data_IF_215607853398
#
_entry.id   IF_215607853398
#
_cell.length_a   1.000
_cell.length_b   1.000
_cell.length_c   1.000
_cell.angle_alpha   90.00
_cell.angle_beta   90.00
_cell.angle_gamma   90.00
#
_symmetry.space_group_name_H-M   'P 1'
#
loop_
_entity.id
_entity.type
_entity.pdbx_description
1 polymer ?
#
# COMPACT_ATOMS: atom_id res chain seq x y z
N UNK A 1 19.25 -16.07 -8.36
CA UNK A 1 19.12 -16.90 -6.93
C UNK A 1 20.46 -16.63 -5.98
N UNK A 2 20.39 -16.30 -4.67
CA UNK A 2 21.33 -16.04 -3.91
C UNK A 2 22.44 -17.65 -3.40
N UNK A 3 23.34 -17.42 -3.23
CA UNK A 3 24.11 -18.34 -2.81
C UNK A 3 23.57 -18.61 -1.40
N UNK A 4 24.70 -20.19 -0.86
CA UNK A 4 24.06 -20.68 0.58
C UNK A 4 24.35 -19.49 1.62
N UNK A 5 25.59 -19.05 1.15
CA UNK A 5 26.28 -18.08 2.33
C UNK A 5 25.30 -16.95 2.44
N UNK A 6 24.57 -16.65 1.53
CA UNK A 6 23.73 -15.18 1.12
C UNK A 6 22.85 -15.79 1.96
N UNK A 7 22.36 -16.66 1.82
CA UNK A 7 20.90 -17.31 2.51
C UNK A 7 21.34 -17.51 4.03
N UNK A 8 21.82 -18.07 4.07
CA UNK A 8 22.54 -17.84 5.75
C UNK A 8 22.49 -16.79 6.58
N UNK A 9 23.39 -16.00 5.73
CA UNK A 9 23.62 -14.18 6.23
C UNK A 9 21.59 -13.47 6.67
N UNK A 10 20.74 -13.78 5.68
CA UNK A 10 19.62 -13.20 5.42
C UNK A 10 18.67 -14.09 6.46
N UNK A 11 18.47 -15.32 7.08
CA UNK A 11 17.99 -16.32 7.69
C UNK A 11 18.42 -15.61 9.32
N UNK A 12 19.58 -15.56 9.33
CA UNK A 12 20.01 -15.04 10.75
C UNK A 12 19.85 -13.77 11.23
N UNK A 13 19.78 -12.50 10.39
CA UNK A 13 19.40 -11.44 10.36
C UNK A 13 17.90 -11.21 10.56
N UNK A 14 17.06 -11.96 10.08
CA UNK A 14 15.46 -12.05 9.79
C UNK A 14 14.93 -12.38 10.98
N UNK A 15 15.75 -13.76 11.66
CA UNK A 15 15.69 -14.46 13.27
C UNK A 15 15.98 -13.12 14.13
N UNK A 16 17.10 -12.25 14.23
CA UNK A 16 17.12 -11.55 14.70
C UNK A 16 15.88 -9.97 15.08
N UNK A 17 15.52 -9.64 13.70
CA UNK A 17 15.11 -9.02 13.59
C UNK A 17 13.10 -9.24 13.52
N UNK A 18 12.90 -11.09 14.12
CA UNK A 18 11.44 -11.56 14.03
C UNK A 18 10.60 -10.90 12.63
N UNK A 19 11.64 -10.66 11.17
CA UNK A 19 11.03 -10.60 10.32
C UNK A 19 11.18 -12.38 9.35
N UNK A 20 10.20 -12.18 8.65
CA UNK A 20 10.02 -13.43 7.77
C UNK A 20 11.04 -13.84 6.62
N UNK A 21 12.16 -14.84 6.72
CA UNK A 21 13.62 -14.97 5.61
C UNK A 21 13.41 -14.34 4.45
N UNK A 22 12.25 -14.87 3.98
CA UNK A 22 11.54 -14.78 2.55
C UNK A 22 11.20 -12.78 2.24
N UNK A 23 10.84 -11.90 3.02
CA UNK A 23 10.58 -10.94 3.06
C UNK A 23 11.92 -10.01 3.20
N UNK A 24 12.71 -10.63 3.31
CA UNK A 24 14.28 -9.56 4.14
C UNK A 24 15.08 -10.51 2.33
N UNK A 25 14.99 -11.31 2.10
CA UNK A 25 15.43 -12.09 0.70
C UNK A 25 14.82 -10.91 -0.28
N UNK A 26 13.43 -10.94 -0.65
CA UNK A 26 12.77 -10.19 -1.20
C UNK A 26 13.04 -7.93 -1.57
N UNK A 27 13.78 -7.93 -0.16
CA UNK A 27 14.54 -6.50 -0.46
C UNK A 27 15.30 -6.61 -1.14
N UNK A 28 16.71 -7.71 -0.52
CA UNK A 28 17.85 -7.84 -1.03
C UNK A 28 17.62 -8.15 -2.79
N UNK A 29 16.77 -8.78 -2.90
CA UNK A 29 16.86 -8.92 -4.33
C UNK A 29 16.30 -7.78 -5.54
N UNK A 30 15.13 -7.14 -4.82
CA UNK A 30 14.18 -6.33 -5.79
C UNK A 30 16.10 -4.79 -6.00
N UNK A 31 16.59 -4.51 -4.56
CA UNK A 31 17.52 -3.67 -4.84
C UNK A 31 18.54 -3.91 -5.39
N UNK A 32 18.84 -5.54 -5.60
CA UNK A 32 20.59 -6.05 -5.78
C UNK A 32 20.24 -6.43 -7.54
N UNK A 33 19.14 -7.03 -8.10
CA UNK A 33 18.70 -7.67 -8.52
C UNK A 33 19.11 -9.23 -8.67
N UNK A 34 19.20 -10.00 -7.05
CA UNK A 34 19.81 -10.82 -6.98
C UNK A 34 21.39 -10.90 -7.28
N UNK A 35 22.07 -9.65 -7.28
CA UNK A 35 24.10 -9.65 -7.27
C UNK A 35 24.36 -8.89 -6.12
N UNK A 36 25.58 -9.85 -5.78
CA UNK A 36 26.24 -9.65 -4.67
C UNK A 36 27.11 -8.97 -4.83
N UNK A 37 28.38 -9.03 -5.44
CA UNK A 37 29.16 -8.86 -5.88
C UNK A 37 29.51 -8.56 -7.50
N UNK A 38 30.11 -7.34 -8.32
CA UNK A 38 30.38 -7.19 -9.34
C UNK A 38 32.21 -7.71 -9.13
N UNK A 39 32.45 -7.84 -10.40
CA UNK A 39 34.50 -7.75 -10.57
C UNK A 39 34.85 -5.87 -11.12
N UNK A 40 35.88 -5.56 -10.14
CA UNK A 40 36.58 -4.51 -10.43
C UNK A 40 37.63 -4.45 -10.15
N UNK A 41 38.55 -4.48 -11.62
CA UNK A 41 39.70 -4.78 -11.75
C UNK A 41 40.36 -5.68 -10.64
N UNK A 42 39.33 -6.89 -11.49
CA UNK A 42 40.21 -7.99 -10.55
C UNK A 42 39.63 -8.92 -9.50
N UNK A 43 38.98 -7.69 -8.75
CA UNK A 43 38.51 -7.99 -7.47
C UNK A 43 37.12 -8.05 -7.26
N UNK A 44 36.37 -8.55 -6.16
CA UNK A 44 34.75 -8.40 -6.19
C UNK A 44 34.57 -7.30 -4.81
N UNK A 45 34.10 -6.10 -5.83
CA UNK A 45 33.18 -5.17 -5.10
C UNK A 45 32.05 -5.32 -4.80
N UNK A 46 30.99 -4.53 -3.37
CA UNK A 46 29.65 -4.11 -3.69
C UNK A 46 29.04 -3.55 -5.36
N UNK A 47 27.82 -3.59 -4.92
CA UNK A 47 27.20 -2.85 -6.23
C UNK A 47 27.20 -1.40 -5.88
N UNK A 48 27.15 -0.69 -6.58
CA UNK A 48 27.04 0.61 -6.01
C UNK A 48 26.19 1.37 -7.04
N UNK A 49 25.53 2.57 -6.91
CA UNK A 49 24.81 4.03 -7.02
C UNK A 49 25.63 5.29 -7.00
N UNK A 50 26.31 5.90 -7.79
CA UNK A 50 26.43 7.09 -7.54
C UNK A 50 25.05 7.98 -7.64
N UNK A 51 24.98 9.45 -6.39
CA UNK A 51 24.12 9.86 -6.79
C UNK A 51 24.44 11.50 -6.65
N UNK A 52 24.65 11.83 -7.94
CA UNK A 52 25.60 13.53 -7.83
C UNK A 52 24.89 14.28 -7.51
N UNK A 53 23.44 14.38 -7.58
CA UNK A 53 22.92 15.16 -6.91
C UNK A 53 22.92 15.57 -5.24
N UNK A 54 23.69 14.08 -4.25
CA UNK A 54 24.03 14.24 -3.39
C UNK A 54 25.33 14.71 -3.03
N UNK A 55 26.35 14.26 -4.27
CA UNK A 55 27.64 15.08 -4.00
C UNK A 55 27.59 16.37 -4.52
N UNK A 56 26.48 17.29 -5.26
CA UNK A 56 26.15 18.45 -5.18
C UNK A 56 26.22 19.03 -3.42
N UNK A 57 24.91 19.01 -3.19
CA UNK A 57 24.58 19.08 -2.12
C UNK A 57 25.75 19.14 -1.08
N UNK A 58 26.65 18.24 -0.95
CA UNK A 58 27.46 18.12 -0.18
C UNK A 58 29.03 19.08 -0.11
N UNK A 59 28.97 19.24 -1.46
CA UNK A 59 30.35 20.09 -2.03
C UNK A 59 29.91 22.12 -1.91
N UNK A 60 31.36 22.76 -1.51
CA UNK A 60 31.01 24.24 -1.43
C UNK A 60 31.52 24.58 -2.40
N UNK A 61 31.57 25.70 -3.08
CA UNK A 61 32.61 26.66 -3.10
C UNK A 61 33.02 26.13 -4.60
N UNK A 62 34.45 26.55 -5.05
CA UNK A 62 35.06 26.15 -6.24
C UNK A 62 34.91 24.34 -6.29
N UNK A 63 34.95 23.58 -5.26
CA UNK A 63 34.77 22.20 -5.35
C UNK A 63 33.49 21.70 -6.33
N UNK A 64 32.35 22.35 -5.10
CA UNK A 64 30.85 22.46 -6.29
C UNK A 64 31.23 22.57 -7.97
N UNK A 65 31.33 23.68 -8.34
CA UNK A 65 31.82 23.69 -9.47
C UNK A 65 32.56 23.29 -10.50
N UNK A 66 33.50 23.22 -9.88
CA UNK A 66 34.80 22.10 -10.55
C UNK A 66 34.05 20.26 -10.96
N UNK A 67 33.23 20.10 -9.79
CA UNK A 67 32.25 18.86 -9.90
C UNK A 67 31.30 18.95 -10.98
N UNK A 68 30.70 19.89 -10.80
CA UNK A 68 29.85 20.09 -12.01
C UNK A 68 30.21 20.68 -13.65
N UNK A 69 31.33 20.82 -13.82
CA UNK A 69 32.10 21.18 -14.93
C UNK A 69 32.40 20.05 -15.61
N UNK A 70 32.86 18.55 -14.35
CA UNK A 70 33.50 17.70 -14.47
C UNK A 70 32.20 16.47 -14.94
N UNK A 71 31.31 16.97 -14.96
CA UNK A 71 29.98 16.20 -14.96
C UNK A 71 29.48 15.29 -13.51
N UNK A 72 30.63 15.09 -12.69
CA UNK A 72 30.07 14.54 -11.23
C UNK A 72 29.10 15.04 -10.42
N UNK A 73 28.41 16.24 -10.26
CA UNK A 73 27.75 16.88 -9.49
C UNK A 73 26.43 17.58 -10.48
N UNK A 74 24.95 18.06 -10.18
CA UNK A 74 24.26 18.94 -10.68
C UNK A 74 22.93 18.57 -9.77
N UNK A 75 22.49 19.80 -9.33
CA UNK A 75 21.36 19.65 -7.73
C UNK A 75 20.37 18.73 -8.33
N UNK A 76 20.09 18.81 -9.63
CA UNK A 76 18.97 17.70 -10.18
C UNK A 76 19.04 16.43 -10.19
N UNK A 77 18.50 15.54 -9.39
CA UNK A 77 18.04 14.31 -9.40
C UNK A 77 18.58 13.53 -11.06
N UNK A 78 18.84 12.18 -10.94
CA UNK A 78 19.08 11.83 -12.07
C UNK A 78 20.02 12.45 -13.34
N UNK A 79 20.10 13.89 -13.16
CA UNK A 79 20.97 14.31 -14.18
C UNK A 79 22.27 13.89 -14.31
N UNK A 80 23.37 13.33 -13.29
CA UNK A 80 24.10 12.23 -13.40
C UNK A 80 24.04 11.40 -13.72
N UNK A 81 24.23 10.31 -14.98
CA UNK A 81 24.04 9.15 -15.08
C UNK A 81 25.15 8.01 -14.79
N UNK A 82 24.66 6.97 -14.44
CA UNK A 82 25.00 5.90 -13.94
C UNK A 82 25.54 4.95 -14.97
N UNK A 83 27.01 4.57 -15.09
CA UNK A 83 27.04 3.75 -16.20
C UNK A 83 26.19 2.33 -15.75
N UNK A 84 25.88 1.38 -16.80
CA UNK A 84 25.77 0.01 -16.96
C UNK A 84 26.59 -0.61 -15.87
N UNK A 85 27.91 -0.80 -16.10
CA UNK A 85 28.31 -1.56 -16.00
C UNK A 85 29.04 -1.17 -14.39
N UNK A 86 28.84 -2.39 -13.56
CA UNK A 86 29.70 -1.88 -12.12
C UNK A 86 31.34 -1.26 -11.91
N UNK A 87 31.99 -1.46 -12.70
CA UNK A 87 33.64 -1.18 -12.94
C UNK A 87 33.63 0.47 -13.23
N UNK A 88 32.66 0.61 -14.26
CA UNK A 88 32.39 2.18 -14.53
C UNK A 88 32.11 3.40 -13.43
N UNK A 89 30.73 2.21 -12.93
CA UNK A 89 30.41 3.03 -11.44
C UNK A 89 31.56 3.45 -10.40
N UNK A 90 32.33 2.64 -10.01
CA UNK A 90 33.71 2.30 -9.13
C UNK A 90 34.35 3.71 -9.67
N UNK A 91 34.71 3.56 -11.37
CA UNK A 91 35.72 4.72 -11.81
C UNK A 91 35.19 5.93 -11.12
N UNK A 92 33.58 6.06 -12.25
CA UNK A 92 32.84 7.24 -11.35
C UNK A 92 33.30 7.99 -10.61
N UNK A 93 33.18 7.01 -9.04
CA UNK A 93 33.30 7.08 -7.87
C UNK A 93 34.57 7.57 -7.70
N UNK A 94 35.37 6.68 -7.69
CA UNK A 94 37.10 6.95 -7.55
C UNK A 94 37.31 8.68 -8.17
N UNK A 95 36.58 8.85 -9.46
CA UNK A 95 37.03 10.88 -10.04
C UNK A 95 36.12 11.60 -9.13
N UNK A 96 34.86 11.34 -8.54
CA UNK A 96 34.64 11.90 -7.48
C UNK A 96 35.49 12.57 -6.91
N UNK A 97 36.01 11.12 -5.81
CA UNK A 97 36.87 10.87 -4.61
C UNK A 97 37.90 12.15 -4.73
N UNK A 98 38.07 12.38 -5.97
CA UNK A 98 39.30 12.96 -5.83
C UNK A 98 39.24 14.31 -5.76
N UNK A 99 38.14 15.24 -6.18
CA UNK A 99 37.63 16.42 -5.29
C UNK A 99 37.19 16.57 -4.00
N UNK A 100 36.36 15.30 -3.55
CA UNK A 100 36.32 15.39 -2.17
C UNK A 100 35.79 13.52 -1.65
N UNK A 101 36.89 13.22 -0.86
CA UNK A 101 36.30 12.11 -0.74
C UNK A 101 35.24 11.30 -0.07
N UNK A 102 34.89 12.29 1.57
CA UNK A 102 34.16 11.87 1.97
C UNK A 102 32.72 12.29 1.47
N UNK A 103 32.28 13.15 0.98
CA UNK A 103 31.30 14.22 0.38
C UNK A 103 30.81 12.51 -0.94
N UNK A 104 31.81 12.30 -2.06
CA UNK A 104 31.63 11.34 -2.72
C UNK A 104 31.63 9.69 -1.83
N UNK A 105 32.02 9.54 -1.05
CA UNK A 105 31.75 8.13 -0.53
C UNK A 105 30.40 8.36 0.20
N UNK A 106 29.79 9.51 0.79
CA UNK A 106 28.72 9.26 1.27
C UNK A 106 27.24 9.95 0.21
N UNK A 107 27.79 10.10 -0.82
CA UNK A 107 26.88 9.93 -2.12
C UNK A 107 26.50 8.55 -2.53
N UNK A 108 27.24 7.60 -2.55
CA UNK A 108 26.67 5.98 -3.35
C UNK A 108 25.39 5.94 -2.31
N UNK A 109 24.65 4.87 -2.90
CA UNK A 109 24.17 3.91 -2.50
C UNK A 109 24.48 2.35 -2.54
N UNK A 110 24.80 1.46 -1.54
CA UNK A 110 26.39 0.37 -1.65
C UNK A 110 25.18 -1.42 -1.16
N UNK A 111 25.69 -2.31 -1.50
CA UNK A 111 25.53 -3.54 -1.31
C UNK A 111 23.96 -3.81 -1.76
N UNK A 112 23.85 -5.32 -1.10
CA UNK A 112 22.50 -5.43 -1.46
C UNK A 112 20.97 -4.99 -1.17
N UNK A 113 21.50 -4.08 -0.27
CA UNK A 113 19.86 -3.29 0.16
C UNK A 113 20.49 -2.05 -0.57
N UNK A 114 21.14 -1.44 -1.10
CA UNK A 114 21.38 -0.13 -1.85
C UNK A 114 21.33 0.94 -1.02
N UNK A 115 21.55 0.38 0.55
CA UNK A 115 21.71 1.84 1.39
C UNK A 115 22.70 2.66 1.19
N UNK A 116 21.97 3.95 1.35
CA UNK A 116 23.06 5.41 1.34
C UNK A 116 23.79 5.17 2.56
N UNK A 117 24.95 5.04 1.72
CA UNK A 117 26.48 5.43 2.97
C UNK A 117 26.45 6.70 3.80
N UNK A 118 25.76 7.73 3.45
CA UNK A 118 25.48 9.05 4.31
C UNK A 118 25.20 8.47 5.58
N UNK A 119 24.12 7.10 5.74
CA UNK A 119 23.33 7.24 6.95
C UNK A 119 24.70 6.22 7.80
N UNK A 120 25.83 6.10 7.54
CA UNK A 120 26.83 5.20 8.15
C UNK A 120 26.82 6.05 9.50
N UNK A 121 26.79 7.18 10.30
CA UNK A 121 27.10 7.26 11.94
C UNK A 121 25.67 7.02 12.35
N UNK A 122 24.69 7.16 11.46
CA UNK A 122 22.81 6.84 12.22
C UNK A 122 22.69 4.93 12.42
N UNK A 123 23.19 4.19 11.22
CA UNK A 123 23.77 3.11 11.55
C UNK A 123 25.07 2.25 12.39
N UNK A 124 25.66 3.13 13.09
CA UNK A 124 26.65 3.18 14.18
C UNK A 124 28.22 2.67 13.41
N UNK A 125 28.20 2.91 12.31
CA UNK A 125 29.85 3.01 12.15
C UNK A 125 30.28 4.16 12.56
N UNK A 126 31.58 3.83 13.12
CA UNK A 126 32.74 5.09 13.40
C UNK A 126 33.22 5.83 12.04
N UNK A 127 33.07 5.37 10.65
CA UNK A 127 33.02 6.33 9.33
C UNK A 127 32.29 5.96 8.27
N UNK A 128 32.43 6.46 6.85
CA UNK A 128 31.62 6.45 5.83
C UNK A 128 32.76 5.07 5.31
N UNK A 129 33.93 4.68 5.49
CA UNK A 129 34.82 4.08 4.86
C UNK A 129 34.86 2.87 5.72
N UNK A 130 34.45 2.66 7.41
CA UNK A 130 34.15 1.77 8.14
C UNK A 130 33.04 1.11 7.66
N UNK A 131 31.79 1.74 6.79
CA UNK A 131 30.47 0.89 6.39
C UNK A 131 30.93 0.44 5.29
N UNK A 132 31.88 0.86 4.04
CA UNK A 132 32.17 0.63 2.83
C UNK A 132 33.04 -0.90 3.08
N UNK A 133 34.04 -0.81 4.28
CA UNK A 133 34.79 -1.95 4.42
C UNK A 133 33.72 -3.20 5.25
N UNK A 134 32.48 -3.11 5.80
CA UNK A 134 31.69 -3.86 6.32
C UNK A 134 31.08 -4.53 4.61
N UNK A 135 30.49 -3.43 4.11
CA UNK A 135 30.07 -3.91 2.51
C UNK A 135 30.52 -4.81 1.48
N UNK A 136 31.92 -4.53 1.82
CA UNK A 136 33.53 -5.98 1.41
C UNK A 136 33.64 -6.78 1.75
N UNK A 137 33.28 -6.98 3.25
CA UNK A 137 33.79 -7.85 3.70
C UNK A 137 33.22 -9.35 3.13
N UNK A 138 31.79 -9.19 2.71
CA UNK A 138 30.91 -10.13 2.68
C UNK A 138 29.52 -10.05 2.30
N UNK A 139 28.55 -10.56 1.68
CA UNK A 139 27.11 -10.74 1.76
C UNK A 139 26.87 -10.50 2.84
N UNK A 140 27.29 -11.17 4.16
CA UNK A 140 26.91 -10.70 5.28
C UNK A 140 26.40 -9.51 6.05
N UNK A 141 28.27 -8.99 5.31
CA UNK A 141 28.39 -7.62 6.11
C UNK A 141 27.54 -6.61 4.99
N UNK A 142 26.53 -6.82 4.08
CA UNK A 142 25.95 -6.00 3.22
C UNK A 142 24.62 -6.39 3.62
N UNK A 143 24.23 -7.43 4.22
CA UNK A 143 22.81 -7.67 4.94
C UNK A 143 22.64 -6.90 6.27
N UNK A 144 24.09 -7.31 6.59
CA UNK A 144 24.07 -5.99 8.12
C UNK A 144 23.90 -4.79 7.70
N UNK A 145 24.37 -3.85 7.52
CA UNK A 145 24.35 -2.64 6.75
C UNK A 145 22.28 -2.58 6.27
N UNK A 146 21.86 -3.16 5.38
CA UNK A 146 20.29 -3.33 5.36
C UNK A 146 19.52 -3.69 6.56
N UNK A 147 20.17 -4.56 7.58
CA UNK A 147 19.36 -4.72 8.47
C UNK A 147 19.55 -3.53 9.37
N UNK A 148 20.70 -2.81 9.94
CA UNK A 148 20.46 -1.75 11.02
C UNK A 148 19.87 -0.71 10.23
N UNK A 149 19.47 -0.59 8.88
CA UNK A 149 19.06 0.36 8.18
C UNK A 149 17.37 0.47 8.38
N UNK A 150 16.94 -0.59 7.91
CA UNK A 150 15.83 -1.26 8.38
C UNK A 150 15.05 -1.15 9.79
N UNK A 151 16.30 -1.35 10.68
CA UNK A 151 16.02 -1.50 12.22
C UNK A 151 15.89 -0.17 12.54
N UNK A 152 16.89 1.07 12.37
CA UNK A 152 17.27 2.20 12.91
C UNK A 152 16.05 3.43 12.08
N UNK A 153 15.36 2.87 10.72
CA UNK A 153 14.39 3.91 10.48
C UNK A 153 13.15 3.32 10.73
N UNK A 154 13.19 2.41 11.77
CA UNK A 154 11.46 2.28 11.62
C UNK A 154 10.66 1.22 10.95
N UNK A 155 11.09 0.38 10.36
CA UNK A 155 10.86 -0.19 8.86
C UNK A 155 10.58 -2.23 9.24
N UNK A 156 11.06 -2.18 10.35
CA UNK A 156 10.85 -3.86 10.92
C UNK A 156 9.19 -4.20 11.03
N UNK A 157 8.66 -3.58 11.60
CA UNK A 157 7.01 -3.61 11.50
C UNK A 157 6.41 -4.12 10.27
N UNK A 158 6.48 -2.96 9.50
CA UNK A 158 6.00 -3.30 7.86
C UNK A 158 6.24 -4.54 7.32
N UNK A 159 7.81 -5.13 7.48
CA UNK A 159 8.50 -6.17 7.02
C UNK A 159 7.75 -7.30 7.83
N UNK A 160 7.54 -7.68 9.08
CA UNK A 160 6.58 -8.38 10.49
C UNK A 160 5.32 -8.46 9.43
N UNK A 161 4.83 -7.51 8.66
CA UNK A 161 3.22 -7.39 8.44
C UNK A 161 2.91 -7.68 7.22
N UNK A 162 3.80 -7.77 6.27
CA UNK A 162 4.52 -7.99 4.60
C UNK A 162 3.63 -6.85 4.01
N UNK A 163 4.54 -5.28 4.28
CA UNK A 163 3.24 -4.36 4.02
C UNK A 163 4.22 -3.45 3.38
N UNK A 164 4.36 -4.45 2.10
CA UNK A 164 5.19 -3.21 1.09
C UNK A 164 5.21 -2.25 0.52
N UNK A 165 4.13 -2.13 0.82
CA UNK A 165 3.67 -0.54 0.19
C UNK A 165 4.00 0.81 1.26
N UNK A 166 3.81 0.18 2.36
CA UNK A 166 4.39 1.02 3.97
C UNK A 166 5.68 1.08 3.62
N UNK A 167 6.50 -0.19 3.96
CA UNK A 167 7.79 -0.20 3.67
C UNK A 167 8.53 0.66 2.93
N UNK A 168 7.73 0.55 1.37
CA UNK A 168 8.71 1.19 0.64
C UNK A 168 8.40 2.45 0.51
N UNK A 169 7.77 2.87 1.18
CA UNK A 169 7.71 4.70 1.60
C UNK A 169 8.54 5.08 2.38
N UNK A 170 8.83 3.92 3.59
CA UNK A 170 10.13 4.17 4.10
C UNK A 170 11.54 4.02 3.35
N UNK A 171 11.18 3.22 3.04
CA UNK A 171 12.96 2.64 2.40
C UNK A 171 13.09 3.57 0.88
N UNK A 172 12.34 3.24 0.44
CA UNK A 172 12.39 4.13 -1.51
C UNK A 172 11.86 5.43 -1.50
N UNK A 173 10.89 5.86 -0.67
CA UNK A 173 10.29 7.19 -0.59
C UNK A 173 9.26 6.65 -1.63
N UNK A 174 8.48 8.45 -1.71
CA UNK A 174 7.17 8.09 -2.14
C UNK A 174 6.92 8.03 -3.17
N UNK A 175 7.76 8.38 -4.29
CA UNK A 175 8.45 8.08 -6.07
C UNK A 175 8.64 7.19 -6.50
N UNK A 176 8.93 6.11 -5.85
CA UNK A 176 9.17 4.31 -6.14
C UNK A 176 8.24 3.73 -6.89
N UNK A 177 7.90 4.24 -7.77
CA UNK A 177 6.12 3.65 -8.29
C UNK A 177 6.64 2.44 -8.60
N UNK A 178 5.74 1.07 -8.43
CA UNK A 178 5.59 -0.15 -8.59
C UNK A 178 7.11 -1.05 -7.80
N UNK A 179 7.41 -0.69 -6.87
CA UNK A 179 8.03 -1.09 -5.88
C UNK A 179 7.81 -2.05 -5.15
N UNK A 180 6.46 -1.93 -4.46
CA UNK A 180 5.91 -2.65 -3.62
C UNK A 180 5.40 -4.38 -4.41
N UNK A 181 5.17 -3.46 -5.51
CA UNK A 181 4.82 -5.32 -6.41
C UNK A 181 6.16 -5.68 -7.36
N UNK A 182 7.19 -5.45 -7.16
CA UNK A 182 8.42 -6.25 -7.25
C UNK A 182 8.96 -7.16 -5.85
N UNK A 183 8.85 -6.24 -4.98
CA UNK A 183 8.82 -6.85 -3.45
C UNK A 183 7.26 -7.85 -3.71
N UNK A 184 6.74 -7.81 -3.82
CA UNK A 184 5.15 -9.17 -3.97
C UNK A 184 5.98 -10.11 -4.39
N UNK A 185 6.18 -10.20 -5.96
CA UNK A 185 6.50 -10.76 -6.77
C UNK A 185 7.78 -11.60 -6.13
N UNK A 186 9.09 -10.83 -5.94
CA UNK A 186 10.05 -11.65 -5.37
C UNK A 186 9.73 -12.48 -4.48
N UNK A 187 9.27 -12.25 -3.22
CA UNK A 187 8.53 -13.00 -1.82
C UNK A 187 7.38 -13.92 -2.67
N UNK A 188 6.74 -14.06 -3.10
CA UNK A 188 6.14 -15.41 -4.30
C UNK A 188 6.77 -16.16 -4.34
N UNK A 189 7.74 -16.02 -5.62
CA UNK A 189 8.88 -16.42 -6.29
C UNK A 189 9.47 -17.17 -4.71
N UNK A 190 10.03 -16.76 -3.93
CA UNK A 190 10.90 -17.14 -2.65
C UNK A 190 9.72 -18.10 -2.11
N UNK A 191 8.94 -18.02 -1.57
CA UNK A 191 8.05 -19.36 -0.74
C UNK A 191 7.33 -19.83 -1.57
N UNK A 192 6.94 -19.84 -3.21
CA UNK A 192 6.03 -20.23 -3.71
C UNK A 192 4.45 -19.88 -3.33
N UNK A 193 4.00 -19.17 -2.74
CA UNK A 193 2.97 -18.95 -2.17
C UNK A 193 2.63 -17.77 -2.31
N UNK A 194 1.32 -17.42 -2.86
CA UNK A 194 1.05 -15.31 -3.19
C UNK A 194 1.68 -14.61 -1.96
N UNK A 195 1.77 -13.41 -1.80
CA UNK A 195 2.42 -12.70 -0.88
C UNK A 195 1.13 -12.80 -0.28
N UNK A 196 1.06 -12.98 1.48
CA UNK A 196 0.75 -13.39 2.08
C UNK A 196 -1.25 -12.72 2.37
N UNK A 197 -1.54 -12.00 1.73
CA UNK A 197 -2.61 -11.51 1.35
C UNK A 197 -3.66 -12.60 1.81
N UNK A 198 -3.71 -14.03 1.24
CA UNK A 198 -4.64 -14.89 1.05
C UNK A 198 -3.43 -16.11 2.02
N UNK A 199 -2.69 -16.55 2.59
CA UNK A 199 -2.18 -17.64 3.38
C UNK A 199 -2.32 -17.69 4.81
N UNK A 200 -2.20 -16.51 5.69
CA UNK A 200 -2.54 -16.09 6.92
C UNK A 200 -4.02 -15.70 7.16
N UNK A 201 -5.16 -15.46 5.86
CA UNK A 201 -6.25 -14.80 6.27
C UNK A 201 -6.36 -13.42 6.18
N UNK A 202 -5.51 -12.98 6.50
CA UNK A 202 -5.00 -11.52 7.00
C UNK A 202 -5.31 -10.61 5.53
N UNK A 203 -6.30 -9.60 5.19
CA UNK A 203 -5.97 -8.69 4.29
C UNK A 203 -5.52 -7.10 4.49
N UNK A 204 -4.87 -6.66 3.75
CA UNK A 204 -4.34 -5.04 3.84
C UNK A 204 -4.04 -4.78 2.58
N UNK A 205 -3.33 -3.60 3.19
CA UNK A 205 -2.93 -2.24 2.15
C UNK A 205 -2.40 -3.28 0.58
N UNK A 206 -2.74 -3.19 -0.23
CA UNK A 206 -2.03 -4.29 -1.21
C UNK A 206 -1.84 -5.50 -1.61
N UNK A 207 -3.07 -6.01 -0.57
CA UNK A 207 -3.94 -7.10 -1.01
C UNK A 207 -4.83 -7.18 -2.12
N UNK A 208 -5.05 -7.94 -2.80
CA UNK A 208 -5.66 -8.09 -4.33
C UNK A 208 -6.32 -9.38 -4.52
N UNK A 209 -7.65 -9.16 -5.08
CA UNK A 209 -8.64 -10.65 -5.72
C UNK A 209 -9.72 -10.85 -4.94
N UNK A 210 -9.85 -11.86 -5.07
CA UNK A 210 -11.97 -12.37 -4.45
C UNK A 210 -12.01 -11.83 -3.19
N UNK A 211 -11.15 -12.52 -2.23
CA UNK A 211 -11.02 -12.24 -0.68
C UNK A 211 -10.77 -10.63 -0.68
N UNK A 212 -10.21 -10.08 -1.03
CA UNK A 212 -10.59 -8.13 -0.90
C UNK A 212 -11.76 -7.92 -1.34
N UNK A 213 -12.69 -8.41 -2.66
CA UNK A 213 -13.96 -8.28 -2.89
C UNK A 213 -15.03 -8.76 -1.56
N UNK A 214 -14.47 -9.89 -1.19
CA UNK A 214 -15.96 -10.67 -0.38
C UNK A 214 -15.30 -9.27 1.35
N UNK A 215 -14.48 -8.95 1.83
CA UNK A 215 -14.25 -7.55 2.67
C UNK A 215 -14.64 -6.91 2.56
N UNK A 216 -14.13 -6.24 1.35
CA UNK A 216 -15.00 -4.78 0.92
C UNK A 216 -16.65 -4.89 0.90
N UNK A 217 -17.25 -6.08 -0.07
CA UNK A 217 -18.58 -6.24 0.61
C UNK A 217 -19.47 -6.03 1.88
N UNK A 218 -18.50 -6.84 2.72
CA UNK A 218 -18.30 -7.31 3.95
C UNK A 218 -18.54 -5.31 4.67
N UNK A 219 -17.53 -4.35 3.99
CA UNK A 219 -17.29 -3.94 5.03
C UNK A 219 -18.77 -2.74 4.11
N UNK A 220 -19.22 -2.69 2.92
CA UNK A 220 -20.48 -1.84 2.44
C UNK A 220 -21.73 -2.32 3.78
N UNK A 221 -21.60 -3.46 3.33
CA UNK A 221 -22.79 -3.97 4.45
C UNK A 221 -22.93 -3.61 5.70
N UNK A 222 -21.75 -3.26 6.42
CA UNK A 222 -21.63 -3.30 7.67
C UNK A 222 -21.50 -1.49 7.62
N UNK A 223 -21.83 -0.47 7.04
CA UNK A 223 -22.08 1.03 6.87
C UNK A 223 -20.68 1.64 6.66
N UNK A 224 -19.74 0.63 6.23
CA UNK A 224 -18.58 1.51 5.71
C UNK A 224 -18.05 1.63 4.40
N UNK A 225 -18.61 2.63 3.49
CA UNK A 225 -18.36 2.55 2.18
C UNK A 225 -17.07 2.31 1.18
N UNK A 226 -17.35 1.46 0.81
CA UNK A 226 -15.72 1.41 -0.27
C UNK A 226 -16.04 1.03 -1.38
N UNK A 227 -15.46 0.98 -2.54
CA UNK A 227 -15.68 0.47 -3.95
C UNK A 227 -15.33 -1.30 -3.98
N UNK A 228 -15.71 -1.90 -4.60
CA UNK A 228 -15.89 -2.82 -4.41
C UNK A 228 -15.50 -3.79 -5.99
N UNK A 229 -13.88 -3.62 -5.35
CA UNK A 229 -13.03 -3.78 -7.01
C UNK A 229 -11.77 -4.65 -6.80
N UNK A 230 -11.76 -5.15 -5.68
CA UNK A 230 -10.52 -6.22 -5.32
C UNK A 230 -9.51 -5.73 -5.29
N UNK A 231 -9.26 -4.64 -4.78
CA UNK A 231 -7.63 -3.83 -4.59
C UNK A 231 -7.96 -3.42 -3.52
N UNK A 232 -7.00 -3.74 -2.34
CA UNK A 232 -6.88 -2.87 -1.39
C UNK A 232 -6.08 -1.78 -0.57
N UNK A 233 -6.87 -0.78 -1.27
CA UNK A 233 -6.21 0.42 -1.30
C UNK A 233 -6.47 1.49 -0.02
N UNK A 234 -6.19 2.28 0.15
CA UNK A 234 -6.13 3.34 1.18
C UNK A 234 -7.57 3.63 1.63
N UNK A 235 -8.47 3.44 0.93
CA UNK A 235 -10.07 3.65 0.80
C UNK A 235 -10.54 2.45 2.12
N UNK A 236 -10.00 1.50 1.65
CA UNK A 236 -10.72 0.28 1.91
C UNK A 236 -9.85 -0.35 3.27
N UNK A 237 -8.22 0.26 3.68
CA UNK A 237 -7.61 0.23 4.66
C UNK A 237 -8.32 1.14 6.07
N UNK A 238 -8.78 2.44 5.50
CA UNK A 238 -9.39 3.39 6.44
C UNK A 238 -10.76 3.25 7.00
N UNK A 239 -11.67 2.24 5.98
CA UNK A 239 -12.81 1.70 6.38
C UNK A 239 -12.42 0.42 6.89
N UNK A 240 -11.71 -0.43 7.43
CA UNK A 240 -10.64 -1.36 8.16
C UNK A 240 -10.89 -0.81 9.22
N UNK A 241 -10.30 0.22 9.78
CA UNK A 241 -9.32 1.04 10.83
C UNK A 241 -10.64 1.46 11.14
N UNK A 242 -11.70 2.18 10.53
CA UNK A 242 -12.97 2.98 11.29
C UNK A 242 -14.14 1.61 12.13
N UNK A 243 -13.93 0.73 10.92
CA UNK A 243 -14.73 -0.78 11.37
C UNK A 243 -13.92 -1.53 12.62
N UNK A 244 -13.02 -1.33 12.94
CA UNK A 244 -12.23 -2.12 14.13
C UNK A 244 -12.24 -1.02 15.12
N UNK A 245 -11.96 -0.03 15.09
CA UNK A 245 -12.57 0.71 16.02
C UNK A 245 -13.80 0.94 16.84
N UNK A 246 -14.47 0.91 16.11
CA UNK A 246 -15.82 0.87 16.41
C UNK A 246 -16.56 -0.74 17.10
N UNK A 247 -15.35 -1.42 16.63
CA UNK A 247 -15.52 -2.74 17.50
C UNK A 247 -14.89 -3.24 18.53
N UNK A 248 -13.65 -2.09 18.73
CA UNK A 248 -12.96 -1.92 20.53
C UNK A 248 -12.47 -3.57 19.68
N UNK A 249 -11.94 -3.61 18.58
CA UNK A 249 -10.35 -4.82 18.22
C UNK A 249 -9.22 -3.57 17.70
N UNK A 250 -8.30 -3.98 17.52
CA UNK A 250 -6.88 -3.79 17.62
C UNK A 250 -7.45 -2.58 16.39
N UNK A 251 -7.38 -1.38 16.25
CA UNK A 251 -7.14 -0.80 14.58
C UNK A 251 -6.13 -0.75 13.51
N UNK A 252 -5.62 -1.27 13.43
CA UNK A 252 -4.35 -1.30 12.63
C UNK A 252 -4.25 -1.40 11.33
N UNK A 253 -5.79 -1.86 10.61
CA UNK A 253 -6.10 -1.72 9.54
C UNK A 253 -5.56 -2.84 8.88
N UNK A 254 -5.84 -4.09 9.52
CA UNK A 254 -5.20 -5.26 8.79
C UNK A 254 -6.53 -5.99 8.89
N UNK A 255 -7.45 -6.37 8.30
CA UNK A 255 -8.29 -7.52 8.35
C UNK A 255 -8.47 -8.85 8.70
N UNK A 256 -7.68 -9.14 9.52
CA UNK A 256 -7.32 -10.37 9.97
C UNK A 256 -8.76 -11.48 10.42
N UNK A 257 -8.62 -12.61 11.21
CA UNK A 257 -9.65 -13.94 11.85
C UNK A 257 -10.49 -12.61 12.53
N UNK A 258 -10.14 -11.72 13.88
CA UNK A 258 -10.92 -11.47 14.17
C UNK A 258 -11.64 -10.52 13.71
N UNK A 259 -11.38 -9.60 12.65
CA UNK A 259 -11.59 -8.50 12.14
C UNK A 259 -12.88 -8.77 10.98
N UNK A 260 -13.12 -10.32 10.32
CA UNK A 260 -13.77 -10.93 9.90
C UNK A 260 -14.71 -11.93 10.54
N UNK A 261 -14.44 -11.92 11.33
CA UNK A 261 -15.49 -12.90 12.31
C UNK A 261 -16.42 -12.05 13.26
N UNK A 262 -15.77 -10.56 13.06
CA UNK A 262 -16.89 -9.41 14.10
C UNK A 262 -17.67 -9.00 12.46
N UNK A 263 -17.29 -8.91 11.08
CA UNK A 263 -17.76 -8.80 10.29
C UNK A 263 -19.17 -9.55 9.98
N UNK A 264 -18.83 -10.69 9.78
CA UNK A 264 -19.60 -12.07 9.55
C UNK A 264 -20.82 -12.18 10.37
N UNK A 265 -20.41 -12.24 11.85
CA UNK A 265 -21.49 -11.93 12.94
C UNK A 265 -22.28 -10.23 12.71
N UNK A 266 -22.32 -9.48 11.83
CA UNK A 266 -23.19 -8.48 11.68
C UNK A 266 -24.20 -9.28 10.74
N UNK A 267 -24.05 -10.47 9.97
CA UNK A 267 -24.39 -11.29 8.74
C UNK A 267 -25.54 -11.49 9.34
N UNK A 268 -25.70 -11.88 10.87
CA UNK A 268 -26.94 -12.56 12.05
C UNK A 268 -27.33 -11.93 12.33
N UNK A 269 -28.01 -10.60 11.98
CA UNK A 269 -28.63 -9.77 12.83
C UNK A 269 -30.00 -10.12 12.69
N UNK A 270 -31.11 -9.82 13.23
CA UNK A 270 -32.74 -10.25 13.64
C UNK A 270 -33.35 -10.59 12.36
N UNK A 271 -32.85 -9.66 11.45
CA UNK A 271 -33.63 -9.52 10.09
C UNK A 271 -34.21 -10.91 9.30
N UNK A 272 -33.02 -11.55 8.99
CA UNK A 272 -33.16 -12.70 8.08
C UNK A 272 -33.68 -13.84 9.49
N UNK A 273 -33.91 -14.22 10.50
CA UNK A 273 -34.58 -14.93 10.98
C UNK A 273 -36.32 -14.95 11.03
N UNK A 274 -36.72 -13.73 10.52
CA UNK A 274 -38.09 -13.44 10.10
C UNK A 274 -38.56 -14.09 9.07
N UNK A 275 -37.40 -14.56 8.17
CA UNK A 275 -37.99 -14.75 6.91
C UNK A 275 -38.36 -16.70 6.50
N UNK A 276 -37.90 -17.20 7.59
CA UNK A 276 -38.06 -18.54 7.92
C UNK A 276 -38.97 -19.06 8.72
N UNK A 277 -39.60 -18.47 9.72
CA UNK A 277 -41.50 -18.49 9.99
C UNK A 277 -42.06 -18.27 8.98
N UNK A 278 -42.96 -19.35 8.42
CA UNK A 278 -43.88 -19.04 7.59
C UNK A 278 -45.28 -17.80 8.00
N UNK A 279 -45.41 -16.92 7.42
CA UNK A 279 -46.34 -15.94 8.26
C UNK A 279 -47.61 -16.47 7.38
N UNK A 280 -48.33 -17.19 8.71
CA UNK A 280 -49.58 -17.75 8.60
C UNK A 280 -50.06 -16.47 7.60
N UNK A 281 -51.22 -16.91 6.59
CA UNK A 281 -51.68 -15.86 5.98
C UNK A 281 -52.94 -15.26 7.18
N UNK A 282 -53.20 -14.62 7.43
CA UNK A 282 -54.31 -13.41 8.66
C UNK A 282 -54.60 -12.28 7.60
N UNK A 283 -56.55 -12.40 6.91
CA UNK A 283 -56.94 -11.71 6.16
C UNK A 283 -56.25 -9.89 6.75
N UNK A 284 -55.81 -9.39 7.88
CA UNK A 284 -55.36 -8.19 8.19
C UNK A 284 -54.32 -7.66 8.10
N UNK A 285 -53.56 -8.92 7.45
CA UNK A 285 -52.39 -8.40 6.83
C UNK A 285 -52.23 -8.10 5.31
N UNK A 286 -53.21 -8.26 4.95
CA UNK A 286 -53.54 -7.93 3.41
C UNK A 286 -53.61 -6.12 3.15
N UNK A 287 -54.24 -5.58 4.59
CA UNK A 287 -54.94 -4.33 4.69
C UNK A 287 -53.80 -3.68 5.03
N UNK A 288 -52.60 -3.99 5.75
CA UNK A 288 -51.28 -2.91 5.96
C UNK A 288 -50.62 -2.61 5.29
N UNK A 289 -50.49 -3.17 4.62
CA UNK A 289 -48.94 -3.00 3.77
C UNK A 289 -49.81 -1.64 2.53
N UNK A 290 -50.70 -1.49 2.04
CA UNK A 290 -50.95 -0.53 1.01
C UNK A 290 -50.67 1.09 1.31
N UNK A 291 -50.31 1.48 3.05
CA UNK A 291 -50.56 2.85 3.64
C UNK A 291 -49.04 3.07 3.61
N UNK A 292 -48.24 2.08 4.02
CA UNK A 292 -46.72 2.49 4.46
C UNK A 292 -45.73 2.97 2.97
N UNK A 293 -45.94 2.57 2.02
CA UNK A 293 -45.03 2.72 0.91
C UNK A 293 -45.68 4.18 -0.07
N UNK A 294 -46.33 5.16 0.52
CA UNK A 294 -46.60 6.39 0.14
C UNK A 294 -46.30 7.36 0.53
N UNK A 295 -46.18 7.64 1.92
CA UNK A 295 -45.97 8.65 3.03
C UNK A 295 -44.89 9.03 3.73
N UNK A 296 -44.62 8.16 4.35
CA UNK A 296 -43.68 7.88 5.63
C UNK A 296 -42.31 8.18 4.80
N UNK A 297 -41.76 7.62 4.39
CA UNK A 297 -40.57 7.04 3.38
C UNK A 297 -39.78 8.97 2.34
N UNK A 298 -40.97 9.53 2.64
CA UNK A 298 -40.42 10.77 1.64
C UNK A 298 -40.45 11.94 2.41
N UNK A 299 -40.67 11.78 3.40
CA UNK A 299 -41.02 12.64 4.75
C UNK A 299 -39.46 12.69 5.58
N UNK A 300 -39.29 10.98 5.36
CA UNK A 300 -38.29 10.73 6.41
C UNK A 300 -36.73 11.38 5.43
N UNK A 301 -36.59 11.45 3.98
CA UNK A 301 -35.75 11.76 3.39
C UNK A 301 -35.46 13.26 3.16
N UNK A 302 -36.93 13.90 3.01
CA UNK A 302 -36.58 15.62 3.45
C UNK A 302 -36.15 15.64 4.82
N UNK A 303 -36.45 15.40 5.90
CA UNK A 303 -35.46 15.38 7.03
C UNK A 303 -34.22 15.02 7.02
N UNK A 304 -34.29 13.88 6.57
CA UNK A 304 -32.65 13.71 6.68
C UNK A 304 -31.90 14.64 5.96
N UNK A 305 -32.33 15.35 4.64
CA UNK A 305 -31.80 16.32 3.61
C UNK A 305 -31.49 17.48 4.09
N UNK A 306 -32.71 18.33 5.09
CA UNK A 306 -32.69 19.43 5.77
C UNK A 306 -31.82 19.43 7.11
N UNK A 307 -31.28 18.11 8.08
CA UNK A 307 -30.57 18.08 8.73
C UNK A 307 -29.04 18.12 7.98
N UNK A 308 -28.79 17.54 7.20
CA UNK A 308 -27.67 17.70 6.01
C UNK A 308 -27.52 18.99 5.64
N UNK A 309 -28.10 19.86 5.27
CA UNK A 309 -27.84 21.43 5.16
C UNK A 309 -27.81 22.19 5.96
N UNK A 310 -28.31 22.41 7.12
CA UNK A 310 -28.28 22.70 8.41
C UNK A 310 -26.93 22.67 9.14
N UNK A 311 -26.18 21.26 8.79
CA UNK A 311 -24.63 21.26 8.99
C UNK A 311 -23.97 21.38 8.37
N UNK A 312 -24.09 21.80 6.93
CA UNK A 312 -22.84 22.45 6.32
C UNK A 312 -22.82 24.00 5.84
N UNK A 313 -23.59 24.81 6.57
CA UNK A 313 -24.00 25.65 6.26
C UNK A 313 -23.19 26.69 7.09
N UNK A 314 -22.54 26.48 7.90
CA UNK A 314 -21.48 27.32 8.68
C UNK A 314 -19.92 27.47 8.21
N UNK A 315 -19.66 26.19 6.79
CA UNK A 315 -18.24 26.63 6.23
C UNK A 315 -18.03 27.77 4.94
N UNK A 316 -17.45 28.56 4.85
CA UNK A 316 -17.32 29.18 3.62
C UNK A 316 -16.85 28.91 2.87
N UNK A 317 -17.60 28.91 1.34
CA UNK A 317 -17.18 28.49 0.49
C UNK A 317 -17.73 26.75 -0.38
N UNK A 318 -18.51 26.50 0.54
CA UNK A 318 -19.26 25.32 -0.15
C UNK A 318 -20.63 25.34 -0.02
N UNK A 319 -21.19 26.63 -0.46
CA UNK A 319 -22.51 26.93 -0.57
C UNK A 319 -23.11 26.28 -1.99
N UNK A 320 -22.33 26.38 -2.95
CA UNK A 320 -22.40 26.02 -3.87
C UNK A 320 -22.68 24.20 -4.14
N UNK A 321 -21.99 23.56 -3.08
CA UNK A 321 -21.96 21.85 -2.91
C UNK A 321 -23.40 21.29 -2.63
N UNK A 322 -24.22 22.22 -1.76
CA UNK A 322 -25.48 21.73 -0.96
C UNK A 322 -26.64 22.28 -2.17
N UNK A 323 -26.36 22.71 -2.98
CA UNK A 323 -27.08 22.97 -4.45
C UNK A 323 -26.90 22.13 -5.45
N UNK A 324 -25.65 21.37 -5.12
CA UNK A 324 -25.40 20.16 -6.17
C UNK A 324 -25.40 18.88 -5.67
N UNK A 325 -25.59 18.89 -4.44
CA UNK A 325 -26.37 17.82 -3.65
C UNK A 325 -28.00 17.39 -3.79
N UNK A 326 -28.73 18.94 -3.49
CA UNK A 326 -30.14 18.95 -3.62
C UNK A 326 -30.43 18.40 -4.59
N UNK A 327 -29.74 18.60 -6.38
CA UNK A 327 -29.70 18.62 -7.75
C UNK A 327 -29.50 16.84 -7.88
N UNK A 328 -28.69 16.25 -7.53
CA UNK A 328 -28.22 14.85 -7.42
C UNK A 328 -29.75 13.81 -7.01
N UNK A 329 -29.66 14.66 -5.60
CA UNK A 329 -31.12 13.62 -4.35
C UNK A 329 -32.08 14.00 -5.55
N UNK A 330 -32.75 14.63 -6.26
CA UNK A 330 -33.55 15.06 -6.89
C UNK A 330 -33.60 14.27 -7.96
N UNK A 331 -32.55 13.92 -8.78
CA UNK A 331 -32.39 12.94 -10.11
C UNK A 331 -32.49 11.59 -9.51
N UNK A 332 -32.18 11.15 -8.21
CA UNK A 332 -31.97 10.06 -7.45
C UNK A 332 -33.71 9.28 -7.62
N UNK A 333 -34.46 10.34 -6.65
CA UNK A 333 -35.82 10.38 -6.92
C UNK A 333 -36.06 9.77 -7.86
N UNK A 334 -36.46 10.94 -8.72
CA UNK A 334 -36.84 11.27 -10.43
C UNK A 334 -36.92 10.01 -11.29
N UNK A 335 -35.05 9.09 -10.97
CA UNK A 335 -34.76 8.22 -11.44
C UNK A 335 -35.52 6.80 -11.16
N UNK A 336 -35.63 6.35 -9.83
CA UNK A 336 -36.23 5.40 -9.01
C UNK A 336 -37.73 5.58 -9.57
N UNK A 337 -38.36 6.78 -9.56
CA UNK A 337 -40.00 6.35 -10.25
C UNK A 337 -40.48 6.24 -11.28
N UNK A 338 -38.58 6.44 -12.58
CA UNK A 338 -38.79 6.25 -13.57
C UNK A 338 -38.93 4.91 -13.84
N UNK A 339 -37.82 3.93 -12.87
CA UNK A 339 -37.55 2.73 -12.76
C UNK A 339 -38.85 1.95 -12.38
N UNK A 340 -39.37 2.30 -11.17
CA UNK A 340 -40.92 1.32 -10.89
C UNK A 340 -42.00 1.61 -12.04
N UNK A 341 -42.25 2.76 -12.91
CA UNK A 341 -42.85 2.91 -13.63
C UNK A 341 -42.21 2.42 -14.84
N UNK A 342 -41.38 1.99 -15.13
CA UNK A 342 -41.05 0.86 -16.54
C UNK A 342 -41.40 -0.57 -16.05
N UNK A 343 -40.96 -0.52 -14.95
CA UNK A 343 -40.90 -2.18 -14.55
C UNK A 343 -42.79 -2.41 -14.22
N UNK A 344 -43.77 -1.50 -13.87
CA UNK A 344 -44.85 -1.75 -14.27
C UNK A 344 -45.56 -2.07 -15.47
N UNK A 345 -45.23 -1.14 -16.78
CA UNK A 345 -45.36 -0.76 -17.75
C UNK A 345 -44.76 -2.03 -18.05
N UNK A 346 -43.71 -2.76 -18.14
CA UNK A 346 -43.38 -4.17 -18.54
C UNK A 346 -43.87 -5.30 -17.65
N UNK A 347 -44.64 -4.99 -16.56
CA UNK A 347 -45.57 -6.04 -16.26
C UNK A 347 -46.82 -6.24 -17.05
N UNK A 348 -47.32 -4.98 -16.92
CA UNK A 348 -48.65 -5.07 -18.10
C UNK A 348 -48.52 -5.31 -19.51
N UNK A 349 -47.18 -5.61 -20.24
CA UNK A 349 -47.34 -6.16 -21.60
C UNK A 349 -47.07 -7.89 -21.08
N UNK A 350 -47.01 -8.05 -20.23
CA UNK A 350 -46.88 -9.79 -20.25
C UNK A 350 -48.06 -10.60 -19.50
N UNK A 351 -49.33 -9.91 -19.34
CA UNK A 351 -50.87 -10.33 -19.22
C UNK A 351 -51.62 -10.21 -20.54
N UNK A 352 -50.93 -9.72 -20.97
CA UNK A 352 -52.04 -9.39 -22.72
C UNK A 352 -51.69 -10.79 -23.81
N UNK A 353 -50.86 -11.77 -23.54
CA UNK A 353 -50.66 -12.89 -24.22
C UNK A 353 -50.93 -14.16 -24.25
N UNK A 354 -51.98 -14.67 -23.22
CA UNK A 354 -52.73 -15.71 -23.67
C UNK A 354 -54.04 -15.75 -23.36
N UNK A 355 -55.26 -15.74 -24.63
CA UNK A 355 -56.36 -16.38 -24.99
C UNK A 355 -56.53 -17.16 -26.00
N UNK A 356 -56.29 -18.59 -25.00
CA UNK A 356 -56.63 -20.17 -26.19
C UNK A 356 -58.03 -19.92 -27.03
N UNK A 357 -58.23 -20.42 -28.19
CA UNK A 357 -58.71 -20.83 -28.73
C UNK A 357 -59.75 -21.69 -28.87
#
# INVERSE_FOLDING_TARGET
MFDRETLDAIEHKAARLKIEPAALQAVAEVESAGQVFAIVKGRQEPLIRFEGHYFDKRLKGPQRELARQQGLASPTAGKVKNPKIQAARWALLARAARIDKQAALESISIGLGQVMAAHWAKLGFTSVEAMIAEARSGAAGQIEIMARYIEKFGLVDELQRLDFPAFKRGYNGPQANGYEKLMARAYERITGDAPVSAATGMLRMGSTGAKVRELQALLVRAGYPVKVDGDYGPTTRDAVRAFQRANKIKADGVAGPETFRKLEALKQSPDEQLGQQGVTETPEAKEGLGGVVGGAGVEAARQTIEQAADKTAWIPGLEWFSAILSVVAVLLVLGGLAWIAWGWWKARQTDEGDVPA
#
